data_IF_627178993315
#
_entry.id   IF_627178993315
#
_cell.length_a   1.000
_cell.length_b   1.000
_cell.length_c   1.000
_cell.angle_alpha   90.00
_cell.angle_beta   90.00
_cell.angle_gamma   90.00
#
_symmetry.space_group_name_H-M   'P 1'
#
loop_
_entity.id
_entity.type
_entity.pdbx_description
1 polymer ?
#
# COMPACT_ATOMS: atom_id res chain seq x y z
N UNK A 1 11.00 6.04 34.46
CA UNK A 1 11.17 7.06 34.38
C UNK A 1 12.32 7.17 32.68
N UNK A 2 12.28 5.90 31.84
CA UNK A 2 13.82 6.00 31.28
C UNK A 2 13.41 6.19 29.65
N UNK A 3 11.93 5.99 29.62
CA UNK A 3 11.58 5.98 28.25
C UNK A 3 11.48 7.55 27.65
N UNK A 4 11.02 8.40 28.77
CA UNK A 4 10.68 9.75 28.30
C UNK A 4 12.35 10.42 28.45
N UNK A 5 13.66 10.16 28.46
CA UNK A 5 14.40 10.59 27.99
C UNK A 5 14.98 10.15 27.09
N UNK A 6 14.97 8.77 26.38
CA UNK A 6 14.96 8.47 25.00
C UNK A 6 14.21 9.10 24.09
N UNK A 7 13.35 9.73 24.33
CA UNK A 7 12.45 10.51 23.21
C UNK A 7 13.28 11.96 23.15
N UNK A 8 13.56 12.31 24.50
CA UNK A 8 14.42 13.91 23.78
C UNK A 8 15.56 13.97 23.45
N UNK A 9 16.56 12.87 23.41
CA UNK A 9 18.33 12.62 23.07
C UNK A 9 18.34 12.69 21.80
N UNK A 10 17.72 12.27 20.99
CA UNK A 10 17.28 12.60 19.09
C UNK A 10 17.31 13.99 18.62
N UNK A 11 17.71 14.60 19.13
CA UNK A 11 17.38 16.25 18.13
C UNK A 11 17.98 16.38 16.98
N UNK A 12 18.00 15.92 16.07
CA UNK A 12 17.55 16.35 14.60
C UNK A 12 17.05 15.54 13.25
N UNK A 13 16.98 14.21 13.50
CA UNK A 13 16.66 13.67 12.27
C UNK A 13 15.25 12.56 12.87
N UNK A 14 15.02 12.52 14.01
CA UNK A 14 13.93 11.99 14.97
C UNK A 14 12.27 12.59 14.63
N UNK A 15 12.20 13.68 14.47
CA UNK A 15 10.97 14.44 14.12
C UNK A 15 10.17 13.86 12.77
N UNK A 16 10.79 14.03 11.88
CA UNK A 16 10.95 13.58 10.48
C UNK A 16 10.33 11.74 10.10
N UNK A 17 11.32 11.47 11.06
CA UNK A 17 11.01 9.36 11.50
C UNK A 17 9.06 9.49 12.24
N UNK A 18 9.21 10.31 12.97
CA UNK A 18 7.96 10.09 13.68
C UNK A 18 6.72 11.16 13.20
N UNK A 19 7.20 11.67 12.47
CA UNK A 19 5.60 12.76 11.93
C UNK A 19 5.02 11.97 10.31
N UNK A 20 5.78 11.36 9.96
CA UNK A 20 4.52 10.21 8.71
C UNK A 20 4.04 8.93 9.46
N UNK A 21 4.27 8.41 10.96
CA UNK A 21 3.75 7.44 11.57
C UNK A 21 2.82 7.78 12.43
N UNK A 22 3.22 8.99 12.85
CA UNK A 22 2.43 9.28 13.93
C UNK A 22 0.89 9.78 13.29
N UNK A 23 0.62 9.35 12.66
CA UNK A 23 -0.92 9.30 11.76
C UNK A 23 -1.80 8.89 12.67
N UNK A 24 -1.80 8.40 13.70
CA UNK A 24 -2.54 8.14 14.85
C UNK A 24 -1.93 7.67 15.97
N UNK A 25 -1.31 8.49 16.67
CA UNK A 25 -0.94 8.40 18.31
C UNK A 25 -1.81 8.35 19.33
N UNK A 26 -2.91 8.73 18.54
CA UNK A 26 -4.24 8.30 19.74
C UNK A 26 -4.41 7.37 20.70
N UNK A 27 -3.92 6.07 19.24
CA UNK A 27 -4.71 4.76 20.05
C UNK A 27 -3.00 4.46 20.68
N UNK A 28 -2.09 4.47 20.76
CA UNK A 28 -0.61 4.23 21.43
C UNK A 28 -1.06 4.41 22.53
N UNK A 29 -1.84 5.67 23.35
CA UNK A 29 -2.11 5.97 24.39
C UNK A 29 -3.05 4.68 25.05
N UNK A 30 -3.82 4.17 24.38
CA UNK A 30 -4.37 3.41 25.08
C UNK A 30 -4.25 2.07 25.00
N UNK A 31 -2.86 1.61 24.90
CA UNK A 31 -2.00 0.44 24.67
C UNK A 31 -1.10 0.26 25.87
N UNK A 32 -1.41 -0.93 26.74
CA UNK A 32 -0.50 -1.31 28.05
C UNK A 32 1.05 -1.33 28.02
N UNK A 33 1.99 -1.15 28.44
CA UNK A 33 3.67 -1.31 28.37
C UNK A 33 3.93 -2.32 27.65
N UNK A 34 3.68 -3.38 27.62
CA UNK A 34 4.50 -4.52 27.01
C UNK A 34 3.97 -4.37 25.72
N UNK A 35 3.00 -3.95 25.16
CA UNK A 35 2.77 -3.85 23.79
C UNK A 35 3.04 -2.66 23.35
N UNK A 36 3.18 -1.70 23.89
CA UNK A 36 4.24 -0.32 23.32
C UNK A 36 5.80 -0.98 23.16
N UNK A 37 6.21 -1.63 23.87
CA UNK A 37 7.32 -2.45 23.67
C UNK A 37 7.53 -3.14 21.87
N UNK A 38 6.63 -3.69 22.10
CA UNK A 38 6.32 -4.56 20.42
C UNK A 38 5.94 -4.04 19.22
N UNK A 39 4.97 -2.61 19.44
CA UNK A 39 4.98 -1.75 18.87
C UNK A 39 6.25 -0.89 17.99
N UNK A 40 7.33 -0.58 19.17
CA UNK A 40 8.13 0.18 19.10
C UNK A 40 9.12 -0.81 18.06
N UNK A 41 9.29 -1.81 18.42
CA UNK A 41 10.13 -3.54 18.18
C UNK A 41 9.75 -2.71 16.40
N UNK A 42 8.34 -3.17 16.30
CA UNK A 42 7.73 -3.57 14.61
C UNK A 42 8.34 -1.89 14.45
N UNK A 43 7.90 -0.94 14.98
CA UNK A 43 8.14 0.18 14.26
C UNK A 43 10.21 0.46 13.57
N UNK A 44 10.42 -0.12 14.62
CA UNK A 44 12.33 0.18 14.27
C UNK A 44 12.69 -1.16 13.59
N UNK A 45 11.66 -1.85 12.83
CA UNK A 45 12.10 -2.93 11.92
C UNK A 45 11.37 -2.39 10.50
N UNK A 46 10.57 -1.33 10.53
CA UNK A 46 9.74 -1.12 9.39
C UNK A 46 10.39 0.15 9.57
N UNK A 47 10.85 0.69 10.36
CA UNK A 47 12.49 2.06 10.06
C UNK A 47 13.65 1.53 9.26
N UNK A 48 13.72 0.17 9.16
CA UNK A 48 14.92 0.01 8.26
C UNK A 48 14.05 -0.26 7.10
N UNK A 49 15.34 0.62 5.88
CA UNK A 49 14.61 0.39 4.88
C UNK A 49 15.01 -0.58 3.63
N UNK A 50 16.10 -1.43 4.29
CA UNK A 50 16.20 -2.36 3.61
C UNK A 50 15.02 -3.68 4.01
N UNK A 51 14.55 -3.74 4.81
CA UNK A 51 13.60 -4.68 5.57
C UNK A 51 12.63 -3.92 4.86
N UNK A 52 11.89 -2.91 4.67
CA UNK A 52 10.74 -2.16 4.08
C UNK A 52 11.08 -2.43 2.53
N UNK A 53 11.90 -2.33 1.77
CA UNK A 53 12.49 -2.19 0.39
C UNK A 53 12.14 -3.92 0.19
N UNK A 54 12.63 -4.55 1.47
CA UNK A 54 12.39 -6.36 0.55
C UNK A 54 11.02 -6.87 1.38
N UNK A 55 10.48 -6.21 1.40
CA UNK A 55 8.67 -6.34 1.63
C UNK A 55 7.99 -6.02 0.26
N UNK A 56 8.41 -4.53 -0.11
CA UNK A 56 7.93 -4.08 -1.41
C UNK A 56 8.37 -4.70 -2.50
N UNK A 57 9.48 -5.34 -2.94
CA UNK A 57 9.86 -6.26 -3.70
C UNK A 57 9.33 -7.60 -3.77
N UNK A 58 9.20 -8.24 -2.70
CA UNK A 58 8.25 -9.43 -2.75
C UNK A 58 6.60 -8.93 -3.11
N UNK A 59 6.18 -8.33 -2.31
CA UNK A 59 4.71 -7.75 -2.71
C UNK A 59 4.71 -7.41 -4.30
N UNK A 60 5.68 -6.31 -4.59
CA UNK A 60 5.57 -6.51 -6.27
C UNK A 60 5.59 -7.73 -7.28
N UNK A 61 6.40 -8.41 -6.86
CA UNK A 61 6.64 -9.65 -7.45
C UNK A 61 5.23 -10.48 -6.98
N UNK A 62 4.91 -10.66 -5.98
CA UNK A 62 3.05 -11.30 -5.90
C UNK A 62 2.15 -10.97 -6.48
N UNK A 63 2.27 -9.56 -6.72
CA UNK A 63 1.74 -8.92 -7.83
C UNK A 63 0.84 -9.20 -9.07
N UNK A 64 2.30 -9.46 -9.37
CA UNK A 64 2.44 -10.01 -11.00
C UNK A 64 2.30 -11.53 -10.81
N UNK A 65 2.73 -12.31 -10.23
CA UNK A 65 2.16 -13.67 -10.42
C UNK A 65 0.68 -13.80 -9.83
N UNK A 66 -0.23 -12.94 -9.22
CA UNK A 66 -1.62 -13.01 -9.23
C UNK A 66 -2.44 -12.31 -10.40
N UNK A 67 -1.92 -11.31 -11.28
CA UNK A 67 -2.24 -11.18 -12.64
C UNK A 67 -1.99 -12.48 -13.48
N UNK A 68 -1.05 -13.11 -13.34
CA UNK A 68 -1.20 -15.01 -13.78
C UNK A 68 -1.75 -15.95 -13.22
N UNK A 69 -2.00 -15.97 -12.24
CA UNK A 69 -3.07 -17.02 -11.93
C UNK A 69 -4.44 -16.61 -11.95
N UNK A 70 -4.93 -15.22 -12.09
CA UNK A 70 -6.07 -14.74 -12.27
C UNK A 70 -6.58 -14.78 -13.67
N UNK A 71 -5.71 -14.36 -14.58
CA UNK A 71 -5.90 -14.74 -15.90
C UNK A 71 -6.35 -16.42 -16.17
N UNK A 72 -5.28 -17.25 -15.61
CA UNK A 72 -5.17 -18.57 -15.75
C UNK A 72 -7.02 -18.89 -14.86
N UNK A 73 -7.06 -18.83 -13.96
CA UNK A 73 -8.51 -19.04 -13.40
C UNK A 73 -9.70 -18.58 -13.98
N UNK A 74 -9.33 -17.72 -14.88
CA UNK A 74 -10.40 -17.22 -15.48
C UNK A 74 -10.97 -18.02 -17.12
N UNK A 75 -9.77 -18.36 -17.27
CA UNK A 75 -9.59 -19.89 -18.40
C UNK A 75 -10.44 -21.00 -17.87
N UNK A 76 -10.35 -21.26 -16.66
CA UNK A 76 -11.07 -22.81 -16.42
C UNK A 76 -12.48 -22.40 -16.00
N UNK A 77 -12.45 -21.54 -14.72
CA UNK A 77 -13.75 -20.93 -13.94
C UNK A 77 -14.31 -20.05 -14.72
N UNK A 78 -13.91 -19.14 -15.53
CA UNK A 78 -14.98 -17.97 -16.07
C UNK A 78 -14.52 -17.08 -15.73
N UNK A 79 -14.63 -15.59 -16.77
CA UNK A 79 -14.13 -14.17 -16.49
C UNK A 79 -14.52 -13.52 -15.14
N UNK A 80 -15.52 -13.76 -14.67
CA UNK A 80 -16.32 -13.35 -13.76
C UNK A 80 -16.21 -13.68 -12.26
N UNK A 81 -15.82 -15.37 -12.41
CA UNK A 81 -15.38 -16.28 -11.18
C UNK A 81 -14.08 -15.87 -10.49
N UNK A 82 -13.10 -15.68 -11.53
CA UNK A 82 -12.12 -15.84 -11.00
C UNK A 82 -11.34 -13.84 -10.25
N UNK A 83 -11.78 -12.67 -10.83
CA UNK A 83 -12.24 -11.60 -9.33
C UNK A 83 -12.47 -12.01 -8.64
N UNK A 84 -13.75 -12.75 -8.55
CA UNK A 84 -14.36 -13.16 -7.27
C UNK A 84 -14.09 -13.96 -6.55
N UNK A 85 -13.28 -15.01 -6.83
CA UNK A 85 -12.24 -16.29 -6.02
C UNK A 85 -11.59 -15.12 -5.44
N UNK A 86 -10.44 -14.34 -6.07
CA UNK A 86 -9.67 -13.50 -5.82
C UNK A 86 -9.46 -12.37 -4.74
N UNK A 87 -10.67 -11.89 -4.64
CA UNK A 87 -11.45 -11.06 -3.09
C UNK A 87 -11.78 -11.93 -2.19
N UNK A 88 -12.86 -12.99 -2.59
CA UNK A 88 -13.38 -13.89 -1.72
C UNK A 88 -11.69 -14.48 -0.98
N UNK A 89 -10.60 -15.01 -1.21
CA UNK A 89 -9.49 -15.51 -0.57
C UNK A 89 -8.97 -14.23 0.18
N UNK A 90 -8.75 -13.04 -0.99
CA UNK A 90 -8.15 -12.10 0.06
C UNK A 90 -8.77 -11.49 1.25
N UNK A 91 -9.77 -11.79 1.02
CA UNK A 91 -10.85 -11.05 2.26
C UNK A 91 -10.94 -12.13 3.43
N UNK A 92 -10.41 -13.42 2.86
CA UNK A 92 -10.32 -14.18 4.79
C UNK A 92 -8.75 -13.78 5.01
N UNK A 93 -7.99 -13.74 3.77
CA UNK A 93 -6.62 -13.57 4.64
C UNK A 93 -6.86 -12.27 5.32
N UNK A 94 -7.28 -11.31 4.99
CA UNK A 94 -7.69 -10.01 5.82
C UNK A 94 -8.30 -10.15 7.03
N UNK A 95 -9.34 -10.76 6.97
CA UNK A 95 -10.31 -10.99 8.23
C UNK A 95 -8.88 -11.80 9.40
N UNK A 96 -8.32 -12.90 8.77
CA UNK A 96 -7.39 -13.36 9.46
C UNK A 96 -6.31 -12.30 10.23
N UNK A 97 -5.84 -11.56 9.46
CA UNK A 97 -4.99 -10.52 10.02
C UNK A 97 -5.66 -9.64 10.86
N UNK A 98 -7.00 -9.24 10.33
CA UNK A 98 -7.50 -8.20 11.65
C UNK A 98 -8.11 -9.22 13.07
N UNK A 99 -8.13 -10.05 12.96
CA UNK A 99 -8.27 -11.02 14.05
C UNK A 99 -7.25 -11.31 15.41
N UNK A 100 -6.21 -11.46 14.27
CA UNK A 100 -4.47 -11.47 15.03
C UNK A 100 -4.17 -10.07 15.70
N UNK A 101 -4.63 -9.13 14.95
CA UNK A 101 -4.43 -7.81 14.67
C UNK A 101 -5.63 -6.89 16.42
N UNK A 102 -6.54 -7.70 16.19
CA UNK A 102 -7.62 -7.30 17.51
C UNK A 102 -7.38 -7.96 18.35
N UNK A 103 -6.58 -9.40 18.49
CA UNK A 103 -7.12 -10.19 19.57
C UNK A 103 -5.51 -10.35 20.40
N UNK A 104 -4.22 -10.56 19.78
CA UNK A 104 -2.70 -10.18 19.52
C UNK A 104 -2.30 -8.80 20.11
N UNK A 105 -2.22 -8.12 19.28
CA UNK A 105 -1.68 -6.72 18.82
C UNK A 105 -2.72 -5.79 19.65
N UNK A 106 -3.92 -6.46 20.38
CA UNK A 106 -5.19 -5.23 21.00
C UNK A 106 -5.96 -4.16 20.38
N UNK A 107 -5.36 -3.98 18.86
CA UNK A 107 -5.16 -2.71 18.11
C UNK A 107 -7.33 -2.69 18.44
N UNK A 108 -7.70 -1.85 18.77
CA UNK A 108 -9.07 -0.98 18.87
C UNK A 108 -9.71 -1.45 18.19
N UNK A 109 -10.77 -1.77 18.06
CA UNK A 109 -12.15 -1.76 16.79
C UNK A 109 -12.60 -0.29 16.51
N UNK A 110 -13.05 -0.20 15.46
CA UNK A 110 -13.21 0.89 14.83
C UNK A 110 -14.65 1.84 15.66
N UNK A 111 -14.60 2.80 16.62
CA UNK A 111 -15.51 3.72 16.87
C UNK A 111 -16.58 4.32 16.16
N UNK A 112 -16.91 5.40 16.77
CA UNK A 112 -18.30 6.60 16.45
C UNK A 112 -17.57 7.34 15.38
N UNK A 113 -16.35 7.69 15.83
CA UNK A 113 -15.26 8.63 14.76
C UNK A 113 -15.37 7.77 13.14
N UNK A 114 -15.17 6.48 13.14
CA UNK A 114 -15.79 6.07 11.36
C UNK A 114 -17.10 7.02 10.59
N UNK A 115 -17.94 7.14 11.21
CA UNK A 115 -18.73 7.80 10.55
C UNK A 115 -18.58 9.29 10.72
N UNK A 116 -17.39 9.62 10.99
CA UNK A 116 -16.96 11.23 10.69
C UNK A 116 -15.83 10.86 9.42
N UNK A 117 -15.44 9.93 9.03
CA UNK A 117 -14.54 9.37 8.12
C UNK A 117 -14.92 9.61 6.55
N UNK A 118 -14.03 10.81 5.92
CA UNK A 118 -14.50 11.37 4.63
C UNK A 118 -14.78 10.27 3.64
N UNK A 119 -15.60 10.38 2.37
CA UNK A 119 -16.12 9.40 1.49
C UNK A 119 -15.45 8.83 0.92
N UNK A 120 -14.09 9.23 0.43
CA UNK A 120 -13.09 9.03 -0.27
C UNK A 120 -12.62 7.26 0.42
N UNK A 121 -12.01 6.89 2.00
CA UNK A 121 -12.03 5.96 2.44
C UNK A 121 -12.10 4.84 1.65
N UNK A 122 -13.75 4.77 1.16
CA UNK A 122 -14.40 3.62 1.46
C UNK A 122 -14.56 2.77 -0.21
N UNK A 123 -13.95 3.50 -1.06
CA UNK A 123 -13.86 3.68 -2.58
C UNK A 123 -12.69 2.35 -2.57
N UNK A 124 -11.91 1.99 -1.73
CA UNK A 124 -10.38 1.76 -2.06
C UNK A 124 -10.75 -0.07 -2.35
N UNK A 125 -11.47 -0.56 -1.46
CA UNK A 125 -11.92 -2.11 -2.49
C UNK A 125 -12.74 -2.15 -3.72
N UNK A 126 -12.94 -1.08 -3.68
CA UNK A 126 -13.91 -0.61 -5.07
C UNK A 126 -12.92 -0.76 -6.12
N UNK A 127 -11.34 0.44 -6.16
CA UNK A 127 -10.57 0.40 -6.58
C UNK A 127 -9.90 -0.78 -7.12
N UNK A 128 -9.81 -1.71 -6.16
CA UNK A 128 -8.99 -2.78 -5.98
C UNK A 128 -9.94 -3.76 -7.26
N UNK A 129 -11.23 -3.47 -7.10
CA UNK A 129 -12.03 -4.92 -7.78
C UNK A 129 -11.96 -4.54 -9.57
N UNK A 130 -11.78 -2.52 -9.50
CA UNK A 130 -11.83 -2.53 -11.12
C UNK A 130 -10.32 -2.50 -11.62
N UNK A 131 -9.59 -2.95 -10.59
CA UNK A 131 -7.73 -3.28 -10.79
C UNK A 131 -7.89 -4.56 -11.54
N UNK A 132 -8.26 -5.28 -10.88
CA UNK A 132 -7.83 -6.80 -11.46
C UNK A 132 -8.96 -7.18 -12.28
N UNK A 133 -10.11 -7.03 -12.79
CA UNK A 133 -11.33 -6.35 -14.16
C UNK A 133 -10.46 -6.43 -14.81
N UNK A 134 -9.71 -4.49 -14.74
CA UNK A 134 -8.96 -4.23 -16.25
C UNK A 134 -7.70 -4.96 -16.27
N UNK A 135 -7.21 -5.78 -15.31
CA UNK A 135 -5.58 -6.61 -15.64
C UNK A 135 -6.55 -7.97 -16.48
N UNK A 136 -7.47 -8.29 -16.06
CA UNK A 136 -8.40 -9.38 -16.59
C UNK A 136 -8.63 -9.43 -17.85
N UNK A 137 -9.17 -8.07 -18.67
CA UNK A 137 -9.46 -7.74 -20.06
C UNK A 137 -8.35 -7.46 -20.88
N UNK A 138 -7.09 -7.08 -19.90
CA UNK A 138 -6.44 -5.92 -21.20
C UNK A 138 -5.03 -7.38 -21.04
N UNK A 139 -5.05 -8.10 -20.01
CA UNK A 139 -3.60 -8.69 -20.19
C UNK A 139 -3.50 -10.04 -21.95
N UNK A 140 -4.71 -10.28 -21.86
CA UNK A 140 -4.84 -11.59 -23.12
C UNK A 140 -4.59 -10.56 -24.33
N UNK A 141 -4.39 -9.27 -24.35
CA UNK A 141 -4.30 -8.16 -25.53
C UNK A 141 -3.17 -7.35 -25.82
N UNK A 142 -2.88 -7.00 -24.63
CA UNK A 142 -1.51 -6.60 -24.53
C UNK A 142 -0.23 -7.57 -24.21
N UNK A 143 -0.53 -8.86 -23.24
CA UNK A 143 1.22 -9.31 -22.42
C UNK A 143 0.77 -9.19 -21.18
N UNK A 144 1.66 -10.25 -20.52
CA UNK A 144 1.93 -9.50 -19.32
C UNK A 144 2.59 -8.32 -19.07
N UNK A 145 3.81 -8.28 -19.96
CA UNK A 145 4.83 -7.18 -19.44
C UNK A 145 4.17 -5.94 -19.94
N UNK A 146 3.62 -5.53 -20.86
CA UNK A 146 2.95 -4.40 -21.37
C UNK A 146 2.04 -4.04 -20.47
N UNK A 147 1.29 -4.78 -19.93
CA UNK A 147 0.37 -4.60 -19.24
C UNK A 147 0.66 -3.99 -17.83
N UNK A 148 1.28 -4.88 -17.16
CA UNK A 148 2.04 -4.44 -15.68
C UNK A 148 2.54 -3.09 -16.27
N UNK A 149 4.13 -2.73 -16.75
CA UNK A 149 4.48 -1.90 -17.83
C UNK A 149 3.54 -0.48 -17.09
N UNK A 150 2.96 -0.55 -18.06
CA UNK A 150 1.50 0.74 -18.26
C UNK A 150 0.75 0.80 -16.97
N UNK A 151 0.44 -0.38 -16.11
CA UNK A 151 -0.34 -0.26 -14.66
C UNK A 151 1.06 0.69 -13.74
N UNK A 152 2.02 0.05 -13.19
CA UNK A 152 3.39 0.61 -12.62
C UNK A 152 3.50 2.00 -13.07
N UNK A 153 3.74 2.26 -14.36
CA UNK A 153 3.80 3.47 -14.83
C UNK A 153 2.65 4.44 -14.53
N UNK A 154 1.42 4.26 -14.73
CA UNK A 154 0.03 4.75 -13.98
C UNK A 154 0.47 4.95 -12.49
N UNK A 155 0.76 4.12 -11.80
CA UNK A 155 0.38 4.67 -10.42
C UNK A 155 1.75 5.39 -9.72
N UNK A 156 2.99 5.22 -10.32
CA UNK A 156 4.16 6.45 -9.74
C UNK A 156 3.87 7.44 -10.50
N UNK A 157 3.05 7.69 -11.71
CA UNK A 157 2.48 9.04 -12.00
C UNK A 157 1.39 9.80 -11.25
N UNK A 158 0.52 8.92 -11.31
CA UNK A 158 -0.72 9.08 -10.07
C UNK A 158 -0.07 9.60 -8.44
N UNK A 159 0.70 8.82 -8.03
CA UNK A 159 1.33 9.10 -6.86
C UNK A 159 2.16 10.19 -6.94
N UNK A 160 2.88 10.54 -8.04
CA UNK A 160 3.40 12.12 -7.90
C UNK A 160 2.55 12.99 -8.04
N UNK A 161 1.40 13.26 -8.75
CA UNK A 161 0.03 14.16 -8.41
C UNK A 161 -0.22 13.99 -7.20
N UNK A 162 -0.89 13.01 -6.60
CA UNK A 162 -1.00 12.98 -5.19
C UNK A 162 -0.15 13.83 -4.24
N UNK A 163 1.31 13.30 -4.22
CA UNK A 163 2.19 14.19 -3.42
C UNK A 163 1.97 15.50 -3.88
N UNK A 164 2.20 15.89 -4.73
CA UNK A 164 2.12 17.32 -5.25
C UNK A 164 0.64 17.75 -4.93
N UNK A 165 -0.37 17.64 -4.94
CA UNK A 165 -1.47 18.51 -5.08
C UNK A 165 -2.19 17.76 -3.20
N UNK A 166 -1.15 17.08 -2.49
CA UNK A 166 -1.51 16.90 -0.77
C UNK A 166 -2.57 16.23 -0.92
N UNK A 167 -2.73 15.20 -1.90
CA UNK A 167 -4.42 14.64 -1.77
C UNK A 167 -4.47 13.64 -0.43
N UNK A 168 -5.37 13.33 -0.13
CA UNK A 168 -5.63 12.52 1.20
C UNK A 168 -4.70 12.54 2.25
N UNK A 169 -4.62 13.83 2.57
CA UNK A 169 -3.71 14.05 3.71
C UNK A 169 -2.06 13.61 3.77
N UNK A 170 -1.68 13.43 2.92
CA UNK A 170 -0.48 13.00 2.26
C UNK A 170 0.47 14.53 2.57
N UNK A 171 1.74 14.28 3.39
CA UNK A 171 2.62 15.44 3.36
C UNK A 171 3.30 16.08 1.88
N UNK A 172 3.10 17.40 1.80
CA UNK A 172 3.04 17.67 0.29
C UNK A 172 4.34 17.64 0.18
N UNK A 173 4.94 17.32 -1.72
CA UNK A 173 6.17 17.32 -2.00
C UNK A 173 6.09 17.98 -3.40
N UNK A 174 7.15 19.01 -3.09
CA UNK A 174 7.59 19.82 -4.47
C UNK A 174 7.29 19.11 -5.62
N UNK A 175 6.79 18.99 -6.83
CA UNK A 175 6.89 18.29 -8.40
C UNK A 175 8.27 19.05 -8.97
N UNK A 176 9.35 18.71 -8.76
CA UNK A 176 10.93 18.85 -9.07
C UNK A 176 10.78 18.48 -10.83
N UNK A 177 11.82 19.08 -11.47
CA UNK A 177 11.73 18.54 -12.65
C UNK A 177 12.53 17.72 -12.65
N UNK A 178 12.97 16.78 -11.86
CA UNK A 178 13.41 15.48 -11.47
C UNK A 178 12.32 14.09 -11.36
N UNK A 179 10.96 14.73 -11.13
CA UNK A 179 10.10 13.94 -11.18
C UNK A 179 9.08 13.55 -12.49
N UNK A 180 9.10 14.96 -13.40
CA UNK A 180 9.04 14.84 -14.63
C UNK A 180 9.88 14.31 -15.76
N UNK A 181 11.19 14.45 -15.82
CA UNK A 181 11.97 13.62 -16.36
C UNK A 181 11.73 12.35 -16.04
N UNK A 182 11.35 11.53 -14.90
CA UNK A 182 11.33 10.61 -14.35
C UNK A 182 10.31 10.19 -14.90
N UNK A 183 8.98 10.47 -14.60
CA UNK A 183 7.87 10.43 -15.12
C UNK A 183 8.16 10.07 -16.51
N UNK A 184 8.65 10.21 -17.62
CA UNK A 184 8.86 10.81 -18.76
C UNK A 184 9.38 9.64 -19.53
N UNK A 185 10.38 9.27 -18.62
CA UNK A 185 11.30 7.93 -18.61
C UNK A 185 10.99 6.77 -18.18
N UNK A 186 9.97 6.69 -17.61
CA UNK A 186 8.71 5.77 -17.47
C UNK A 186 7.72 5.26 -18.19
N UNK A 187 7.39 6.15 -19.44
CA UNK A 187 6.63 6.23 -20.45
C UNK A 187 7.11 5.77 -21.37
N UNK A 188 8.53 6.37 -21.86
CA UNK A 188 9.65 5.58 -22.34
C UNK A 188 10.19 4.02 -22.59
N UNK A 189 9.97 3.63 -21.31
CA UNK A 189 9.88 2.46 -20.95
C UNK A 189 9.03 1.32 -21.67
N UNK A 190 7.90 1.93 -21.10
CA UNK A 190 6.99 1.24 -21.66
C UNK A 190 6.25 1.53 -23.33
N UNK A 191 6.59 2.54 -23.35
CA UNK A 191 6.93 2.40 -25.12
C UNK A 191 7.45 1.21 -25.82
N UNK A 192 8.88 0.95 -25.50
CA UNK A 192 9.97 0.19 -25.73
C UNK A 192 9.39 -1.08 -25.65
N UNK A 193 8.42 -1.53 -24.11
CA UNK A 193 8.44 -2.91 -23.84
C UNK A 193 6.86 -2.94 -24.61
N UNK A 194 6.30 -1.90 -24.93
CA UNK A 194 4.71 -2.43 -25.73
C UNK A 194 5.28 -2.51 -27.19
N UNK A 195 6.15 -2.03 -27.77
CA UNK A 195 6.51 -2.13 -29.53
C UNK A 195 7.67 -3.19 -30.01
N UNK A 196 8.17 -4.28 -28.73
CA UNK A 196 9.26 -4.96 -29.17
C UNK A 196 8.78 -5.98 -27.96
#
# INVERSE_FOLDING_TARGET
MSILFRLNDNSDNGHKKWGAIAINLFWLRALGDDQRIVVADMVDLLGNIVFSGFLLITAGASLALQAGCNSNLARHAGRTFAPFWSFGSGLICCLIFFIIDTQALKTPLPDQSLLDAPGYVWIGGLMGAYYVFANLVSMPRLGAATSLSIFVCSQVIMACIIDHCALMGVPQRDFTIWRILASLGLILCVFIIARY
#
